data_IF_979211032334
#
_entry.id   IF_979211032334
#
_cell.length_a   1.000
_cell.length_b   1.000
_cell.length_c   1.000
_cell.angle_alpha   90.00
_cell.angle_beta   90.00
_cell.angle_gamma   90.00
#
_symmetry.space_group_name_H-M   'P 1'
#
loop_
_entity.id
_entity.type
_entity.pdbx_description
1 polymer ?
#
# COMPACT_ATOMS: atom_id res chain seq x y z
N UNK A 1 25.30 -31.86 8.83
CA UNK A 1 25.20 -30.98 9.43
C UNK A 1 23.97 -30.00 9.40
N UNK A 2 24.14 -29.85 11.05
CA UNK A 2 22.70 -29.35 11.48
C UNK A 2 22.03 -27.84 10.75
N UNK A 3 21.13 -27.50 9.98
CA UNK A 3 20.90 -26.33 9.20
C UNK A 3 19.82 -26.17 10.25
N UNK A 4 20.08 -25.50 10.98
CA UNK A 4 19.68 -24.36 11.58
C UNK A 4 18.64 -23.43 10.94
N UNK A 5 17.21 -23.95 10.76
CA UNK A 5 15.99 -23.15 10.08
C UNK A 5 15.90 -21.91 10.84
N UNK A 6 16.50 -20.54 10.64
CA UNK A 6 16.47 -19.12 11.46
C UNK A 6 14.84 -19.69 11.87
N UNK A 7 14.50 -18.98 12.66
CA UNK A 7 13.73 -18.33 13.53
C UNK A 7 13.04 -17.21 12.56
N UNK A 8 11.96 -17.19 12.18
CA UNK A 8 11.02 -16.23 11.31
C UNK A 8 10.47 -15.62 12.11
N UNK A 9 10.77 -14.41 13.12
CA UNK A 9 10.45 -13.68 13.78
C UNK A 9 9.43 -12.66 12.72
N UNK A 10 7.89 -13.46 12.51
CA UNK A 10 7.23 -11.91 12.06
C UNK A 10 6.40 -13.23 11.26
N UNK A 11 6.02 -14.37 11.16
CA UNK A 11 4.64 -15.24 10.66
C UNK A 11 3.48 -15.11 11.13
N UNK A 12 2.54 -14.74 10.45
CA UNK A 12 0.88 -14.63 10.88
C UNK A 12 0.70 -15.76 11.68
N UNK A 13 0.50 -15.80 12.78
CA UNK A 13 0.01 -16.63 14.01
C UNK A 13 -1.29 -18.01 13.69
N UNK A 14 -2.09 -17.69 12.58
CA UNK A 14 -3.24 -17.77 12.05
C UNK A 14 -3.34 -18.54 10.55
N UNK A 15 -1.67 -19.00 10.12
CA UNK A 15 -1.89 -19.32 8.91
C UNK A 15 -1.01 -21.09 9.46
N UNK A 16 -2.05 -22.30 9.31
CA UNK A 16 -1.27 -23.50 9.15
C UNK A 16 -0.56 -23.59 8.08
N UNK A 17 0.68 -23.75 8.28
CA UNK A 17 1.71 -23.55 7.20
C UNK A 17 1.76 -22.73 6.16
N UNK A 18 2.17 -21.73 6.18
CA UNK A 18 2.54 -21.43 5.20
C UNK A 18 1.16 -19.84 4.66
N UNK A 19 1.70 -19.08 5.58
CA UNK A 19 0.44 -17.69 4.70
C UNK A 19 1.29 -16.69 3.53
N UNK A 20 0.56 -16.55 2.82
CA UNK A 20 0.63 -16.03 1.44
C UNK A 20 2.11 -16.66 0.55
N UNK A 21 3.27 -16.65 1.25
CA UNK A 21 4.22 -17.39 0.83
C UNK A 21 4.19 -19.03 0.06
N UNK A 22 3.26 -19.83 0.67
CA UNK A 22 2.84 -20.76 0.39
C UNK A 22 1.99 -20.77 -0.61
N UNK A 23 2.03 -19.84 -1.34
CA UNK A 23 1.05 -19.75 -2.67
C UNK A 23 2.18 -19.75 -3.87
N UNK A 24 3.73 -19.06 -3.70
CA UNK A 24 4.49 -18.85 -4.69
C UNK A 24 5.55 -19.68 -4.07
N UNK A 25 5.74 -20.24 -3.64
CA UNK A 25 6.78 -22.25 -2.95
C UNK A 25 8.02 -20.71 -2.37
N UNK A 26 9.35 -21.38 -2.26
CA UNK A 26 10.57 -20.46 -1.96
C UNK A 26 10.68 -19.26 -2.86
N UNK A 27 11.65 -18.46 -3.12
CA UNK A 27 11.42 -16.87 -3.57
C UNK A 27 13.21 -17.42 -3.73
N UNK A 28 13.70 -16.90 -5.20
CA UNK A 28 15.06 -16.55 -4.50
C UNK A 28 15.69 -15.43 -3.87
N UNK A 29 15.13 -15.03 -3.30
CA UNK A 29 15.53 -13.97 -1.40
C UNK A 29 15.71 -15.23 -0.72
N UNK A 30 14.90 -16.59 -0.69
CA UNK A 30 15.02 -17.57 0.56
C UNK A 30 16.21 -18.35 0.42
N UNK A 31 16.61 -18.60 -0.77
CA UNK A 31 17.73 -19.21 -1.05
C UNK A 31 19.28 -18.46 -1.27
N UNK A 32 19.44 -17.11 -2.01
CA UNK A 32 20.23 -15.97 -2.04
C UNK A 32 20.01 -14.74 -0.85
N UNK A 33 19.95 -15.01 0.23
CA UNK A 33 19.33 -13.72 1.04
C UNK A 33 20.44 -12.45 0.84
N UNK A 34 21.79 -12.75 0.26
CA UNK A 34 22.61 -11.58 0.38
C UNK A 34 22.90 -11.03 -1.13
N UNK A 35 21.79 -11.61 -2.46
CA UNK A 35 21.87 -11.09 -3.65
C UNK A 35 21.45 -9.55 -3.71
N UNK A 36 21.91 -8.82 -4.27
CA UNK A 36 21.41 -7.77 -4.88
C UNK A 36 20.39 -7.40 -5.01
N UNK A 37 19.83 -6.45 -4.41
CA UNK A 37 18.06 -6.50 -4.81
C UNK A 37 17.94 -5.38 -5.72
N UNK A 38 17.52 -6.25 -7.19
CA UNK A 38 17.31 -5.58 -8.39
C UNK A 38 15.79 -4.68 -8.23
N UNK A 39 14.66 -5.17 -7.25
CA UNK A 39 13.57 -5.37 -7.57
C UNK A 39 12.74 -3.45 -6.99
N UNK A 40 13.66 -3.11 -6.31
CA UNK A 40 13.95 -1.08 -6.33
C UNK A 40 13.90 -0.62 -7.55
N UNK A 41 14.55 -1.29 -8.64
CA UNK A 41 14.45 -0.44 -10.09
C UNK A 41 13.15 -0.80 -10.82
N UNK A 42 12.50 -1.60 -10.16
CA UNK A 42 11.33 -1.61 -10.98
C UNK A 42 9.85 -1.32 -9.40
N UNK A 43 10.62 -0.29 -8.50
CA UNK A 43 9.46 0.34 -7.92
C UNK A 43 9.08 1.73 -9.01
N UNK A 44 7.96 1.03 -9.57
CA UNK A 44 7.38 2.03 -10.53
C UNK A 44 7.17 1.19 -12.14
N UNK A 45 7.48 -0.15 -12.31
CA UNK A 45 7.27 -0.81 -13.16
C UNK A 45 6.08 -0.44 -13.95
N UNK A 46 6.28 -0.77 -15.37
CA UNK A 46 5.09 -0.59 -16.06
C UNK A 46 4.22 -0.21 -15.58
N UNK A 47 4.11 2.28 -14.74
CA UNK A 47 3.56 2.74 -14.02
C UNK A 47 2.04 1.75 -14.09
N UNK A 48 1.45 1.58 -12.61
CA UNK A 48 -0.07 1.00 -13.35
C UNK A 48 -1.08 2.36 -12.87
N UNK A 49 -0.26 3.14 -13.29
CA UNK A 49 -1.56 4.77 -13.40
C UNK A 49 -2.39 4.39 -13.94
N UNK A 50 -3.62 4.22 -13.73
CA UNK A 50 -4.67 4.89 -14.11
C UNK A 50 -5.07 5.59 -14.72
N UNK A 51 -4.66 6.62 -14.55
CA UNK A 51 -4.70 8.47 -15.33
C UNK A 51 -4.34 8.36 -16.76
N UNK A 52 -2.90 7.24 -17.01
CA UNK A 52 -2.10 7.07 -18.38
C UNK A 52 -1.15 7.93 -18.34
N UNK A 53 -0.25 8.01 -19.28
CA UNK A 53 0.74 9.11 -19.47
C UNK A 53 0.94 10.36 -19.77
N UNK A 54 -0.46 10.77 -20.40
CA UNK A 54 -0.73 12.53 -21.29
C UNK A 54 -1.58 12.64 -19.84
N UNK A 55 -1.66 12.50 -18.49
CA UNK A 55 -2.31 13.19 -17.16
C UNK A 55 -1.10 13.72 -16.66
N UNK A 56 -1.74 15.01 -16.42
CA UNK A 56 -0.84 16.49 -15.81
C UNK A 56 -1.70 16.48 -14.56
N UNK A 57 -0.77 15.92 -13.74
CA UNK A 57 -1.60 16.39 -12.30
C UNK A 57 -1.46 17.96 -11.44
N UNK A 58 -0.46 18.71 -12.16
CA UNK A 58 -0.38 19.99 -12.17
C UNK A 58 -1.19 20.78 -12.60
N UNK A 59 -0.94 20.64 -13.92
CA UNK A 59 -2.34 21.38 -14.88
C UNK A 59 -3.94 21.03 -13.97
N UNK A 60 -4.41 19.77 -13.67
CA UNK A 60 -5.62 19.42 -13.61
C UNK A 60 -5.63 20.16 -11.85
N UNK A 61 -4.71 20.28 -10.96
CA UNK A 61 -4.73 20.83 -9.74
C UNK A 61 -4.77 22.18 -9.75
N UNK A 62 -4.17 23.33 -10.77
CA UNK A 62 -4.70 24.55 -11.32
C UNK A 62 -5.93 24.70 -11.18
N UNK A 63 -6.50 23.84 -12.12
CA UNK A 63 -8.02 23.96 -12.66
C UNK A 63 -9.00 23.69 -11.54
N UNK A 64 -8.31 23.29 -10.23
CA UNK A 64 -9.07 22.87 -9.14
C UNK A 64 -10.12 24.10 -8.60
N UNK A 65 -11.51 24.01 -8.78
CA UNK A 65 -11.94 25.04 -7.19
C UNK A 65 -11.44 24.76 -6.16
N UNK A 66 -10.04 25.30 -5.13
CA UNK A 66 -9.83 24.95 -3.79
C UNK A 66 -10.57 25.79 -2.90
N UNK A 67 -10.84 26.37 -3.27
CA UNK A 67 -11.78 27.30 -2.37
C UNK A 67 -13.26 26.31 -2.22
N UNK A 68 -14.10 25.80 -2.85
CA UNK A 68 -14.90 25.32 -3.06
C UNK A 68 -14.78 23.42 -2.39
N UNK A 69 -13.47 23.10 -2.91
CA UNK A 69 -13.25 21.72 -2.04
C UNK A 69 -12.93 22.24 -0.34
N UNK A 70 -12.37 22.61 -0.11
CA UNK A 70 -12.28 23.70 0.79
C UNK A 70 -13.14 23.52 2.03
N UNK A 71 -14.70 23.84 1.32
CA UNK A 71 -15.83 24.36 1.76
C UNK A 71 -16.32 22.74 1.85
N UNK A 72 -16.33 21.86 1.13
CA UNK A 72 -16.61 20.78 1.27
C UNK A 72 -16.15 19.90 2.33
N UNK A 73 -14.49 20.01 2.53
CA UNK A 73 -14.36 19.70 3.18
C UNK A 73 -14.73 19.96 4.83
N UNK A 74 -14.62 21.38 4.86
CA UNK A 74 -15.56 21.28 6.46
C UNK A 74 -16.47 20.66 6.80
N UNK A 75 -17.57 21.10 5.68
CA UNK A 75 -18.70 20.57 5.63
C UNK A 75 -18.92 19.00 6.48
N UNK A 76 -18.11 18.11 5.66
CA UNK A 76 -17.56 16.86 5.74
C UNK A 76 -17.15 16.93 7.70
N UNK A 77 -16.76 17.31 7.86
CA UNK A 77 -16.45 17.24 9.17
C UNK A 77 -17.66 17.23 10.00
N UNK A 78 -18.42 17.81 9.71
CA UNK A 78 -19.84 17.86 10.94
C UNK A 78 -20.91 16.80 10.45
N UNK A 79 -20.36 16.45 9.32
CA UNK A 79 -21.46 15.27 8.45
C UNK A 79 -21.45 13.91 8.57
N UNK A 80 -22.07 13.70 10.56
CA UNK A 80 -21.22 11.98 10.67
C UNK A 80 -22.07 11.22 9.87
N UNK A 81 -21.51 9.69 9.74
CA UNK A 81 -21.54 8.49 9.08
C UNK A 81 -22.45 7.18 10.17
N UNK A 82 -23.77 7.21 9.90
CA UNK A 82 -23.84 5.96 10.99
C UNK A 82 -22.97 4.69 11.06
N UNK A 83 -22.54 4.41 9.76
CA UNK A 83 -20.97 3.21 9.95
C UNK A 83 -19.60 3.79 10.55
N UNK A 84 -19.47 5.22 10.66
CA UNK A 84 -18.64 5.61 11.27
C UNK A 84 -19.03 6.85 12.26
N UNK A 85 -19.81 7.01 13.59
CA UNK A 85 -20.06 7.77 14.37
C UNK A 85 -19.19 8.94 14.56
N UNK A 86 -19.26 10.33 13.92
CA UNK A 86 -18.11 11.36 14.75
C UNK A 86 -18.30 11.85 16.14
N UNK A 87 -17.18 11.47 16.70
CA UNK A 87 -16.85 11.94 18.19
C UNK A 87 -17.40 13.16 18.35
N UNK A 88 -18.36 13.70 19.48
CA UNK A 88 -18.15 15.33 19.45
C UNK A 88 -19.14 15.97 17.98
N UNK A 89 -19.34 14.95 17.11
CA UNK A 89 -20.01 15.62 16.20
C UNK A 89 -19.18 16.09 15.38
N UNK A 90 -17.89 16.14 14.66
CA UNK A 90 -17.17 16.47 14.17
C UNK A 90 -16.24 15.80 14.45
#
# INVERSE_FOLDING_TARGET
MDIKTGEMSGGCPFHGDGGTRSLFGRTNRDWWPDALQLDILVAGGKNPDPLGDDFDYAEAFNALDYNALKADLTALMTDSQDWWPADYGH
#
